data_IF_928349488370
#
_entry.id   IF_928349488370
#
_cell.length_a   1.000
_cell.length_b   1.000
_cell.length_c   1.000
_cell.angle_alpha   90.00
_cell.angle_beta   90.00
_cell.angle_gamma   90.00
#
_symmetry.space_group_name_H-M   'P 1'
#
loop_
_entity.id
_entity.type
_entity.pdbx_description
1 polymer ?
#
# COMPACT_ATOMS: atom_id res chain seq x y z
N UNK A 1 19.79 40.59 -5.54
CA UNK A 1 18.51 39.69 -5.60
C UNK A 1 18.48 38.79 -4.57
N UNK A 2 17.49 39.21 -4.16
CA UNK A 2 16.99 38.42 -2.56
C UNK A 2 16.29 36.69 -3.54
N UNK A 3 16.95 35.84 -3.04
CA UNK A 3 16.28 34.85 -3.46
C UNK A 3 14.85 34.44 -2.25
N UNK A 4 14.03 34.43 -3.15
CA UNK A 4 12.26 34.36 -2.54
C UNK A 4 12.29 32.56 -2.50
N UNK A 5 12.83 32.05 -1.32
CA UNK A 5 12.90 30.89 -0.74
C UNK A 5 11.10 30.85 -0.41
N UNK A 6 10.49 29.88 -1.40
CA UNK A 6 9.19 29.35 -1.33
C UNK A 6 9.53 28.52 -0.33
N UNK A 7 7.61 29.17 0.90
CA UNK A 7 7.63 28.26 2.16
C UNK A 7 7.67 26.36 1.35
N UNK A 8 8.38 26.00 1.82
CA UNK A 8 7.97 24.79 1.72
C UNK A 8 6.97 24.02 2.52
N UNK A 9 5.92 23.84 1.47
CA UNK A 9 4.66 23.30 1.36
C UNK A 9 4.81 21.85 1.96
N UNK A 10 5.57 21.25 1.68
CA UNK A 10 5.89 19.71 2.32
C UNK A 10 5.68 19.60 4.09
N UNK A 11 4.81 20.07 4.80
CA UNK A 11 4.15 19.70 6.03
C UNK A 11 3.87 17.99 6.08
N UNK A 12 4.44 17.15 6.24
CA UNK A 12 3.97 16.00 6.76
C UNK A 12 3.67 16.28 8.46
N UNK A 13 2.45 15.87 9.06
CA UNK A 13 2.40 15.48 10.45
C UNK A 13 2.35 14.55 10.97
N UNK A 14 2.84 14.12 11.88
CA UNK A 14 3.13 12.77 12.50
C UNK A 14 1.59 12.59 12.97
N UNK A 15 0.75 11.17 12.87
CA UNK A 15 -0.52 11.20 13.56
C UNK A 15 -0.49 10.20 14.22
N UNK A 16 -0.11 8.99 14.01
CA UNK A 16 0.06 8.06 14.82
C UNK A 16 1.66 6.67 14.41
N UNK A 17 1.40 5.60 15.18
CA UNK A 17 2.93 4.81 14.96
C UNK A 17 2.02 3.21 14.90
N UNK A 18 2.73 2.63 13.66
CA UNK A 18 2.59 1.48 13.26
C UNK A 18 3.81 0.31 13.68
N UNK A 19 3.91 -0.56 14.35
CA UNK A 19 5.67 -1.23 14.73
C UNK A 19 6.79 -0.67 14.54
N UNK A 20 6.74 0.45 15.21
CA UNK A 20 7.53 1.13 14.87
C UNK A 20 8.44 2.22 14.00
N UNK A 21 6.82 1.94 13.40
CA UNK A 21 7.42 3.15 11.74
C UNK A 21 6.00 4.27 12.11
N UNK A 22 6.34 5.54 11.79
CA UNK A 22 5.76 6.69 11.86
C UNK A 22 4.82 6.49 10.60
N UNK A 23 3.33 6.99 10.95
CA UNK A 23 2.49 7.39 9.73
C UNK A 23 2.42 8.56 9.65
N UNK A 24 2.29 9.31 8.81
CA UNK A 24 2.57 10.72 8.69
C UNK A 24 1.54 10.81 7.53
N UNK A 25 0.89 12.25 7.91
CA UNK A 25 -0.40 12.85 6.83
C UNK A 25 0.04 14.33 6.38
N UNK A 26 -0.31 14.44 5.12
CA UNK A 26 -0.45 15.62 4.58
C UNK A 26 -1.07 16.42 4.95
N UNK A 27 -0.66 18.09 5.53
CA UNK A 27 -1.91 18.60 5.73
C UNK A 27 -3.05 18.74 5.33
N UNK A 28 -3.17 18.54 3.87
CA UNK A 28 -4.16 18.85 3.17
C UNK A 28 -5.17 17.59 3.06
N UNK A 29 -4.65 16.24 3.57
CA UNK A 29 -5.59 15.84 4.30
C UNK A 29 -6.73 15.89 5.15
N UNK A 30 -5.90 16.69 6.38
CA UNK A 30 -7.12 16.90 7.14
C UNK A 30 -8.14 18.45 6.75
N UNK A 31 -7.35 19.12 5.76
CA UNK A 31 -7.99 20.26 5.49
C UNK A 31 -9.46 19.98 4.58
N UNK A 32 -9.37 18.65 3.66
CA UNK A 32 -9.91 18.16 2.59
C UNK A 32 -11.31 17.50 3.39
N UNK A 33 -10.44 16.81 4.52
CA UNK A 33 -11.26 16.29 6.12
C UNK A 33 -12.40 16.92 6.34
N UNK A 34 -11.78 18.14 6.88
CA UNK A 34 -12.61 18.88 7.55
C UNK A 34 -13.54 19.73 6.85
N UNK A 35 -13.29 20.13 5.58
CA UNK A 35 -13.94 20.65 4.64
C UNK A 35 -15.29 19.65 4.58
N UNK A 36 -14.97 18.37 4.39
CA UNK A 36 -16.20 17.11 3.82
C UNK A 36 -16.83 17.19 4.79
N UNK A 37 -16.47 16.47 6.32
CA UNK A 37 -17.30 17.14 7.31
C UNK A 37 -17.90 18.15 7.79
N UNK A 38 -17.56 19.57 7.53
CA UNK A 38 -18.44 20.94 7.21
C UNK A 38 -19.29 21.23 6.06
N UNK A 39 -18.94 20.13 5.38
CA UNK A 39 -20.56 20.31 4.42
C UNK A 39 -21.38 19.39 4.50
N UNK A 40 -21.59 18.09 5.68
CA UNK A 40 -21.96 16.98 5.81
C UNK A 40 -22.57 16.89 7.25
N UNK A 41 -22.98 17.97 7.78
CA UNK A 41 -23.65 18.21 9.13
C UNK A 41 -24.77 17.98 9.24
N UNK A 42 -25.18 17.48 8.04
CA UNK A 42 -26.90 16.44 8.26
C UNK A 42 -26.67 14.80 8.95
N UNK A 43 -25.61 14.65 8.50
CA UNK A 43 -25.05 13.35 8.76
C UNK A 43 -23.21 13.22 9.08
N UNK A 44 -22.99 14.05 10.23
CA UNK A 44 -21.67 14.07 10.13
C UNK A 44 -20.89 12.71 10.66
N UNK A 45 -21.40 11.56 11.40
CA UNK A 45 -21.41 10.09 11.53
C UNK A 45 -20.86 9.56 9.99
N UNK A 46 -21.57 9.57 9.32
CA UNK A 46 -21.98 8.87 8.08
C UNK A 46 -20.29 9.65 7.10
N UNK A 47 -20.43 10.87 6.86
CA UNK A 47 -18.85 11.31 6.41
C UNK A 47 -18.01 11.21 7.70
N UNK A 48 -17.57 11.05 8.71
CA UNK A 48 -16.53 10.76 9.37
C UNK A 48 -16.34 9.02 9.00
N UNK A 49 -17.36 8.18 8.91
CA UNK A 49 -17.14 6.38 8.73
C UNK A 49 -17.03 6.57 7.08
N UNK A 50 -17.13 7.51 6.45
CA UNK A 50 -17.08 7.16 5.09
C UNK A 50 -15.43 7.48 4.82
N UNK A 51 -14.79 9.00 5.49
CA UNK A 51 -13.45 9.27 5.30
C UNK A 51 -12.68 8.22 6.03
N UNK A 52 -13.07 7.42 7.25
CA UNK A 52 -12.17 6.81 8.06
C UNK A 52 -11.96 5.67 6.92
N UNK A 53 -12.92 4.95 6.55
CA UNK A 53 -12.74 3.51 6.07
C UNK A 53 -12.03 3.91 4.51
N UNK A 54 -12.18 5.43 3.80
CA UNK A 54 -11.48 5.77 3.20
C UNK A 54 -9.56 5.67 3.04
N UNK A 55 -9.35 6.06 4.15
CA UNK A 55 -7.99 6.87 4.70
C UNK A 55 -7.41 5.14 5.23
N UNK A 56 -8.51 4.34 5.55
CA UNK A 56 -7.99 3.20 6.02
C UNK A 56 -7.44 2.16 5.42
N UNK A 57 -8.26 1.97 4.36
CA UNK A 57 -8.28 1.26 2.72
C UNK A 57 -7.00 1.58 2.23
N UNK A 58 -6.18 2.82 2.45
CA UNK A 58 -5.37 3.13 1.79
C UNK A 58 -4.37 2.55 2.70
N UNK A 59 -4.62 2.95 4.05
CA UNK A 59 -3.52 2.44 5.38
C UNK A 59 -3.49 1.44 5.31
N UNK A 60 -4.38 0.60 5.23
CA UNK A 60 -4.22 -0.99 5.32
C UNK A 60 -3.32 -1.74 3.99
N UNK A 61 -3.28 -1.34 2.66
CA UNK A 61 -2.43 -1.40 1.78
C UNK A 61 -1.09 -0.82 1.86
N UNK A 62 -0.33 0.55 2.29
CA UNK A 62 0.23 0.46 3.11
C UNK A 62 1.26 -0.16 3.96
N UNK A 63 0.13 -0.65 5.04
CA UNK A 63 0.87 -1.60 6.04
C UNK A 63 0.96 -3.14 5.60
N UNK A 64 0.32 -3.26 4.38
CA UNK A 64 0.80 -4.97 3.85
C UNK A 64 2.20 -4.63 2.78
N UNK A 65 2.78 -3.36 2.67
CA UNK A 65 4.33 -3.42 2.03
C UNK A 65 4.66 -2.60 3.24
N UNK A 66 4.63 -1.97 4.28
CA UNK A 66 5.24 -2.13 5.62
C UNK A 66 5.82 -3.43 6.43
N UNK A 67 4.95 -4.78 6.24
CA UNK A 67 4.94 -5.66 6.73
C UNK A 67 5.50 -6.88 6.01
N UNK A 68 4.94 -6.84 4.54
CA UNK A 68 6.36 -7.17 3.81
C UNK A 68 8.06 -6.95 3.51
N UNK A 69 7.58 -5.67 4.19
CA UNK A 69 9.32 -4.99 3.80
C UNK A 69 10.04 -5.23 4.88
N UNK A 70 9.50 -5.42 6.40
CA UNK A 70 9.98 -5.61 7.80
C UNK A 70 10.47 -7.20 7.70
N UNK A 71 9.62 -8.03 7.63
CA UNK A 71 9.88 -9.05 7.04
C UNK A 71 10.90 -9.72 6.00
N UNK A 72 11.02 -8.87 5.43
CA UNK A 72 12.91 -9.14 4.74
C UNK A 72 13.79 -8.31 5.22
N UNK A 73 13.60 -7.85 6.42
CA UNK A 73 14.58 -7.17 7.26
C UNK A 73 15.05 -5.50 6.38
N UNK A 74 13.58 -5.24 5.79
CA UNK A 74 13.83 -3.78 5.01
C UNK A 74 13.70 -2.64 5.97
N UNK A 75 14.70 -1.78 7.01
CA UNK A 75 14.04 -0.28 7.10
C UNK A 75 12.83 0.25 6.76
N UNK A 76 11.94 0.30 7.35
CA UNK A 76 10.45 1.56 6.65
C UNK A 76 10.68 2.25 7.64
N UNK A 77 11.19 3.72 6.90
CA UNK A 77 10.94 4.69 7.30
C UNK A 77 9.93 5.63 7.96
N UNK A 78 8.72 5.73 6.97
CA UNK A 78 7.17 6.15 7.07
C UNK A 78 6.34 5.59 6.36
N UNK A 79 5.61 5.90 6.54
CA UNK A 79 4.07 6.00 5.93
C UNK A 79 3.35 7.03 5.78
N UNK A 80 3.61 7.52 4.19
CA UNK A 80 2.96 8.90 4.06
C UNK A 80 1.35 9.24 3.49
N UNK A 81 0.85 9.37 4.18
CA UNK A 81 -0.62 9.91 3.78
C UNK A 81 -1.21 11.21 2.90
N UNK A 82 -1.32 10.52 1.47
CA UNK A 82 -1.68 11.59 0.72
C UNK A 82 -3.58 12.01 0.67
N UNK A 83 -4.18 12.90 0.51
CA UNK A 83 -5.63 12.48 -0.64
C UNK A 83 -5.80 11.50 -1.28
N UNK A 84 -5.22 11.04 -1.99
CA UNK A 84 -5.90 10.42 -2.99
C UNK A 84 -5.16 9.26 -3.13
N UNK A 85 -3.30 9.34 -2.20
CA UNK A 85 -2.63 8.05 -2.47
C UNK A 85 -1.79 7.81 -1.02
N UNK A 86 -1.10 7.09 -1.25
CA UNK A 86 -0.17 6.39 0.68
C UNK A 86 1.25 6.04 -0.48
N UNK A 87 2.43 6.25 0.60
CA UNK A 87 3.98 5.79 0.14
C UNK A 87 4.41 5.40 1.09
N UNK A 88 4.38 4.29 1.28
CA UNK A 88 5.38 3.45 1.99
C UNK A 88 6.79 4.06 1.71
N UNK A 89 7.99 4.77 2.40
CA UNK A 89 9.10 4.76 2.43
C UNK A 89 9.67 3.68 3.21
N UNK A 90 10.93 3.36 2.36
CA UNK A 90 11.73 2.35 3.37
C UNK A 90 13.09 2.91 2.53
N UNK A 91 14.28 1.37 3.10
CA UNK A 91 15.78 2.30 2.63
C UNK A 91 15.95 1.55 1.52
N UNK A 92 17.16 2.22 0.99
CA UNK A 92 17.60 1.29 -0.57
C UNK A 92 18.04 0.28 0.02
N UNK A 93 17.93 -1.00 -0.77
CA UNK A 93 18.98 -1.95 -0.97
C UNK A 93 18.01 -3.11 -0.47
N UNK A 94 17.52 -3.85 -1.53
CA UNK A 94 17.13 -5.41 -1.71
C UNK A 94 17.12 -5.81 -2.95
N UNK A 95 17.38 -7.22 -2.90
CA UNK A 95 17.08 -8.14 -4.07
C UNK A 95 15.75 -7.48 -5.22
N UNK A 96 15.83 -8.00 -6.28
CA UNK A 96 14.91 -7.65 -7.35
C UNK A 96 13.91 -8.49 -6.73
N UNK A 97 14.00 -10.05 -5.95
CA UNK A 97 13.07 -10.57 -5.78
C UNK A 97 11.95 -10.40 -4.13
N UNK A 98 12.67 -9.41 -3.78
CA UNK A 98 12.55 -8.93 -2.35
C UNK A 98 11.31 -7.82 -3.09
N UNK A 99 11.48 -7.01 -3.72
CA UNK A 99 11.00 -5.83 -3.90
C UNK A 99 9.90 -6.20 -4.88
N UNK A 100 9.86 -7.18 -5.89
CA UNK A 100 8.37 -8.08 -6.16
C UNK A 100 7.96 -8.12 -4.70
N UNK A 101 8.44 -9.25 -3.58
CA UNK A 101 7.14 -9.66 -2.81
C UNK A 101 7.35 -8.28 -1.50
N UNK A 102 7.35 -7.27 -1.78
CA UNK A 102 7.16 -5.97 -0.77
C UNK A 102 5.92 -5.34 -1.78
N UNK A 103 6.02 -4.90 -3.29
CA UNK A 103 4.88 -5.35 -4.09
C UNK A 103 3.61 -5.88 -3.96
N UNK A 104 3.74 -7.31 -3.44
CA UNK A 104 2.63 -8.02 -3.89
C UNK A 104 1.69 -7.71 -2.02
N UNK A 105 2.99 -7.04 -0.69
CA UNK A 105 2.16 -6.64 0.47
C UNK A 105 1.00 -6.21 0.61
N UNK A 106 0.59 -4.82 -0.18
CA UNK A 106 -0.37 -4.29 -0.37
C UNK A 106 -1.71 -4.86 -0.98
N UNK A 107 -1.15 -5.47 -2.33
CA UNK A 107 -2.05 -6.39 -2.86
C UNK A 107 -2.69 -7.23 -1.73
N UNK A 108 -1.71 -8.14 -1.12
CA UNK A 108 -1.97 -8.98 -0.26
C UNK A 108 -2.78 -9.05 0.95
N UNK A 109 -2.67 -7.67 1.62
CA UNK A 109 -3.51 -7.04 2.87
C UNK A 109 -5.10 -6.67 2.45
N UNK A 110 -4.94 -6.03 1.33
CA UNK A 110 -6.31 -5.73 1.21
C UNK A 110 -7.47 -7.23 0.32
N UNK A 111 -6.57 -8.12 0.04
CA UNK A 111 -7.31 -9.35 -0.18
C UNK A 111 -8.42 -10.27 1.34
N UNK A 112 -7.09 -9.96 2.00
CA UNK A 112 -7.32 -10.46 3.33
C UNK A 112 -8.56 -9.71 4.18
N UNK A 113 -8.33 -7.87 4.22
CA UNK A 113 -9.60 -7.31 4.41
C UNK A 113 -10.62 -7.48 3.65
N UNK A 114 -10.38 -7.38 2.50
CA UNK A 114 -11.79 -7.16 1.75
C UNK A 114 -12.32 -8.14 1.31
N UNK A 115 -11.97 -9.69 0.89
CA UNK A 115 -12.75 -11.20 0.77
C UNK A 115 -13.37 -11.62 2.35
N UNK A 116 -12.89 -11.26 3.24
CA UNK A 116 -14.25 -11.65 4.51
C UNK A 116 -15.36 -10.65 4.72
N UNK A 117 -14.95 -9.54 4.27
CA UNK A 117 -16.04 -8.31 4.36
C UNK A 117 -16.91 -8.11 3.70
N UNK A 118 -16.61 -8.46 2.37
CA UNK A 118 -17.33 -8.69 1.09
C UNK A 118 -18.53 -10.39 1.80
N UNK A 119 -17.92 -10.66 1.74
CA UNK A 119 -18.09 -12.29 1.89
C UNK A 119 -19.37 -12.40 3.15
N UNK A 120 -18.91 -11.41 4.33
CA UNK A 120 -19.95 -10.72 5.39
C UNK A 120 -21.45 -10.77 5.12
N UNK A 121 -21.21 -9.49 4.24
CA UNK A 121 -21.78 -8.59 3.19
C UNK A 121 -23.13 -9.13 2.54
N UNK A 122 -22.14 -10.30 1.87
CA UNK A 122 -22.60 -10.87 0.96
C UNK A 122 -24.05 -12.16 1.85
N UNK A 123 -23.75 -12.17 2.92
CA UNK A 123 -24.37 -13.77 4.08
C UNK A 123 -25.43 -13.41 4.74
N UNK A 124 -25.15 -11.88 5.36
CA UNK A 124 -25.59 -11.35 6.22
C UNK A 124 -26.51 -10.13 5.91
N UNK A 125 -26.04 -9.65 4.39
CA UNK A 125 -26.53 -8.52 3.90
C UNK A 125 -26.45 -6.96 4.55
N UNK A 126 -27.00 -6.17 4.34
CA UNK A 126 -26.74 -4.37 4.79
C UNK A 126 -27.19 -4.65 6.95
N UNK A 127 -26.23 -4.15 7.56
CA UNK A 127 -27.29 -3.89 8.79
C UNK A 127 -28.27 -2.40 8.55
N UNK A 128 -29.01 -2.36 9.78
CA UNK A 128 -29.83 -1.21 10.09
C UNK A 128 -28.68 0.56 10.31
N UNK A 129 -27.49 0.10 10.71
CA UNK A 129 -26.62 1.27 10.60
C UNK A 129 -25.55 1.91 9.43
N UNK A 130 -26.58 3.14 8.84
CA UNK A 130 -25.67 3.35 7.49
C UNK A 130 -24.58 3.28 7.66
N UNK A 131 -24.16 4.42 8.61
CA UNK A 131 -22.10 4.39 8.79
C UNK A 131 -21.38 2.64 8.97
N UNK A 132 -22.08 2.03 9.61
CA UNK A 132 -21.52 0.44 9.61
C UNK A 132 -21.42 0.04 7.93
N UNK A 133 -22.67 -0.01 7.28
CA UNK A 133 -22.80 -0.53 5.97
C UNK A 133 -21.50 0.32 5.16
N UNK A 134 -21.66 1.49 5.33
CA UNK A 134 -20.48 2.75 4.17
C UNK A 134 -19.20 1.82 4.65
N UNK A 135 -18.22 1.63 6.02
CA UNK A 135 -17.58 1.12 6.26
C UNK A 135 -17.25 -0.35 5.52
N UNK A 136 -18.39 -1.00 5.98
CA UNK A 136 -18.18 -2.45 5.18
C UNK A 136 -17.93 -2.65 3.95
N UNK A 137 -18.29 -1.61 3.33
CA UNK A 137 -18.68 -1.48 1.64
C UNK A 137 -17.60 -1.14 1.22
N UNK A 138 -16.30 -0.06 1.98
CA UNK A 138 -15.39 0.56 1.20
C UNK A 138 -14.02 -0.45 2.10
N UNK A 139 -14.10 -0.97 3.22
CA UNK A 139 -13.21 -1.66 3.63
C UNK A 139 -12.83 -2.60 3.07
N UNK A 140 -14.54 -3.55 2.29
CA UNK A 140 -14.34 -4.67 1.83
C UNK A 140 -14.31 -4.25 0.26
N UNK A 141 -14.93 -3.93 -0.54
CA UNK A 141 -15.61 -3.99 -2.08
C UNK A 141 -14.49 -2.79 -2.70
N UNK A 142 -13.88 -1.52 -1.86
CA UNK A 142 -13.34 -0.75 -2.28
C UNK A 142 -11.70 -1.45 -2.15
N UNK A 143 -10.96 -2.11 -1.03
CA UNK A 143 -9.89 -2.60 -1.11
C UNK A 143 -9.63 -4.31 -2.24
N UNK A 144 -10.91 -4.56 -2.22
CA UNK A 144 -11.11 -5.78 -3.89
C UNK A 144 -10.52 -4.56 -5.01
N UNK A 145 -11.01 -3.70 -4.99
CA UNK A 145 -11.47 -2.85 -6.26
C UNK A 145 -9.47 -2.37 -6.60
N UNK A 146 -9.00 -1.98 -5.60
CA UNK A 146 -7.54 -1.29 -5.20
C UNK A 146 -6.87 -2.43 -5.46
N UNK A 147 -6.85 -3.50 -4.94
CA UNK A 147 -5.84 -5.05 -5.18
C UNK A 147 -6.10 -5.13 -7.07
N UNK A 148 -7.04 -5.11 -7.31
CA UNK A 148 -7.55 -5.54 -8.81
C UNK A 148 -6.50 -4.33 -9.20
N UNK A 149 -7.26 -2.97 -9.01
CA UNK A 149 -6.35 -1.69 -10.03
C UNK A 149 -4.94 -1.71 -9.60
N UNK A 150 -4.26 -2.16 -8.20
CA UNK A 150 -2.46 -1.96 -8.46
C UNK A 150 -1.94 -3.26 -8.41
N UNK A 151 -2.66 -4.48 -9.01
CA UNK A 151 -2.22 -5.75 -10.17
C UNK A 151 -1.83 -4.87 -11.24
N UNK A 152 -2.29 -4.16 -11.69
CA UNK A 152 -2.41 -3.56 -13.15
C UNK A 152 -0.42 -3.54 -13.46
N UNK A 153 -0.22 -4.21 -14.41
CA UNK A 153 1.94 -4.00 -14.79
C UNK A 153 1.44 -2.90 -15.40
N UNK A 154 1.14 -1.38 -14.96
CA UNK A 154 1.47 -0.47 -15.43
C UNK A 154 2.05 0.52 -14.52
N UNK A 155 3.22 1.70 -14.50
CA UNK A 155 3.79 2.62 -13.51
C UNK A 155 2.76 3.72 -13.39
N UNK A 156 2.03 4.08 -12.06
CA UNK A 156 3.17 3.96 -10.71
C UNK A 156 2.65 2.51 -10.09
N UNK A 157 1.53 1.60 -10.17
CA UNK A 157 0.89 1.12 -9.53
C UNK A 157 1.59 -0.55 -8.96
N UNK A 158 1.97 -1.23 -8.24
CA UNK A 158 2.01 -2.22 -7.69
C UNK A 158 2.84 -3.36 -8.71
N UNK A 159 1.70 -3.33 -9.59
CA UNK A 159 1.85 -4.65 -10.17
C UNK A 159 3.20 -5.05 -11.53
N UNK A 160 3.66 -3.70 -11.85
CA UNK A 160 4.88 -2.96 -12.49
C UNK A 160 5.72 -3.73 -11.99
N UNK A 161 6.11 -3.94 -10.69
CA UNK A 161 7.05 -4.19 -9.74
C UNK A 161 6.47 -5.79 -9.68
N UNK A 162 5.51 -6.22 -9.23
CA UNK A 162 5.12 -7.28 -8.28
C UNK A 162 5.09 -8.76 -9.61
N UNK A 163 5.01 -8.68 -10.88
CA UNK A 163 4.79 -9.40 -11.76
C UNK A 163 6.46 -9.97 -12.24
N UNK A 164 7.70 -9.25 -12.04
CA UNK A 164 8.27 -9.46 -12.06
C UNK A 164 8.96 -10.97 -10.92
N UNK A 165 7.88 -11.12 -10.38
CA UNK A 165 8.46 -12.92 -9.72
C UNK A 165 8.15 -13.72 -10.73
N UNK A 166 7.26 -14.05 -11.22
CA UNK A 166 7.16 -15.18 -12.37
C UNK A 166 8.58 -15.42 -13.20
N UNK A 167 8.74 -14.23 -13.75
CA UNK A 167 10.00 -13.97 -14.61
C UNK A 167 11.67 -14.21 -13.87
N UNK A 168 11.71 -13.88 -12.67
CA UNK A 168 12.52 -14.03 -11.98
C UNK A 168 13.05 -16.38 -11.53
N UNK A 169 11.57 -16.98 -11.71
CA UNK A 169 11.84 -17.99 -11.14
C UNK A 169 11.96 -18.68 -12.76
N UNK A 170 11.72 -18.23 -13.87
CA UNK A 170 11.91 -18.91 -15.23
C UNK A 170 13.19 -19.23 -15.22
N UNK A 171 14.13 -17.79 -14.79
CA UNK A 171 15.98 -17.60 -15.09
C UNK A 171 16.49 -18.63 -14.18
N UNK A 172 15.85 -19.23 -12.85
CA UNK A 172 16.48 -20.06 -12.05
C UNK A 172 16.91 -21.35 -12.49
N UNK A 173 15.96 -21.85 -13.34
CA UNK A 173 16.41 -23.05 -13.87
C UNK A 173 17.01 -23.06 -15.31
N UNK A 174 17.79 -21.65 -16.03
CA UNK A 174 18.67 -22.25 -16.60
C UNK A 174 20.04 -21.51 -16.86
N UNK A 175 20.83 -22.23 -15.93
CA UNK A 175 21.93 -22.61 -16.11
C UNK A 175 22.56 -24.01 -15.46
N UNK A 176 22.79 -25.03 -15.31
CA UNK A 176 23.91 -26.28 -14.72
C UNK A 176 25.01 -25.33 -15.56
N UNK A 177 25.94 -24.77 -14.79
CA UNK A 177 27.34 -24.52 -15.39
C UNK A 177 28.28 -25.73 -16.37
N UNK A 178 28.16 -25.68 -17.38
CA UNK A 178 29.46 -26.46 -17.95
C UNK A 178 30.35 -26.27 -16.95
N UNK A 179 30.60 -27.72 -16.42
CA UNK A 179 31.97 -27.64 -15.89
C UNK A 179 32.94 -27.88 -17.12
N UNK A 180 33.77 -27.28 -17.65
CA UNK A 180 34.66 -27.61 -18.77
C UNK A 180 35.74 -28.36 -17.63
N UNK A 181 36.12 -29.74 -18.30
CA UNK A 181 37.20 -30.21 -17.90
C UNK A 181 38.51 -29.64 -17.85
N UNK A 182 39.29 -29.36 -16.69
CA UNK A 182 40.44 -28.26 -16.51
C UNK A 182 41.57 -28.83 -17.72
N UNK A 183 41.88 -27.62 -18.78
CA UNK A 183 43.56 -27.94 -18.85
C UNK A 183 44.26 -29.00 -18.71
N UNK A 184 44.47 -29.79 -20.23
CA UNK A 184 45.40 -30.64 -20.83
C UNK A 184 46.45 -29.92 -20.93
N UNK A 185 48.05 -29.73 -20.44
CA UNK A 185 49.20 -29.65 -21.10
C UNK A 185 50.15 -30.77 -21.52
N UNK A 186 50.38 -30.61 -22.99
CA UNK A 186 50.93 -32.10 -23.53
C UNK A 186 52.27 -32.20 -22.99
N UNK A 187 52.61 -33.17 -23.46
CA UNK A 187 53.99 -33.69 -23.40
C UNK A 187 54.03 -34.53 -24.83
#
# INVERSE_FOLDING_TARGET
>A
MRTFRLPKFNKLIEVMEIRGVKVLTHWSVLLIGAVILLGALEEPLLAFAVLAAYYGTILIHECGHMVAAQRKGCAVLSIELYPIWGITRFGERYSRFDHCVIAWGGVVAQVIVGVPLVAWVEIFGCTRFQAVNAILAILGFSSLSMAVLNLLPVRPLDGAIAWGLPALFKRSHARPAKREPGWKSWR
#
